data_IF_789584412552
#
_entry.id   IF_789584412552
#
_cell.length_a   1.000
_cell.length_b   1.000
_cell.length_c   1.000
_cell.angle_alpha   90.00
_cell.angle_beta   90.00
_cell.angle_gamma   90.00
#
_symmetry.space_group_name_H-M   'P 1'
#
loop_
_entity.id
_entity.type
_entity.pdbx_description
1 polymer ?
#
# COMPACT_ATOMS: atom_id res chain seq x y z
N UNK A 1 59.93 -10.48 -32.38
CA UNK A 1 59.07 -9.18 -31.88
C UNK A 1 58.03 -9.56 -30.96
N UNK A 2 58.08 -9.57 -29.72
CA UNK A 2 58.80 -8.86 -28.26
C UNK A 2 57.56 -7.53 -28.27
N UNK A 3 56.85 -7.60 -27.37
CA UNK A 3 55.97 -6.82 -26.85
C UNK A 3 54.92 -7.67 -25.48
N UNK A 4 55.71 -8.37 -25.10
CA UNK A 4 54.85 -8.74 -23.92
C UNK A 4 55.64 -8.67 -22.48
N UNK A 5 55.80 -7.20 -22.35
CA UNK A 5 56.99 -6.66 -21.43
C UNK A 5 56.26 -5.73 -20.39
N UNK A 6 55.32 -5.37 -20.31
CA UNK A 6 55.37 -4.28 -19.71
C UNK A 6 53.90 -3.70 -18.91
N UNK A 7 53.08 -4.89 -18.75
CA UNK A 7 51.84 -5.08 -17.60
C UNK A 7 52.19 -5.38 -16.50
N UNK A 8 53.05 -5.81 -16.41
CA UNK A 8 53.12 -6.31 -14.85
C UNK A 8 53.25 -5.32 -13.63
N UNK A 9 54.41 -4.50 -14.22
CA UNK A 9 54.57 -2.89 -13.18
C UNK A 9 53.76 -2.62 -12.74
N UNK A 10 52.33 -2.01 -13.94
CA UNK A 10 51.58 -1.20 -13.65
C UNK A 10 50.26 -1.54 -13.10
N UNK A 11 50.09 -3.08 -13.06
CA UNK A 11 49.11 -4.08 -12.28
C UNK A 11 49.49 -4.07 -11.07
N UNK A 12 50.51 -4.60 -10.64
CA UNK A 12 51.20 -4.83 -9.58
C UNK A 12 51.30 -3.04 -8.39
N UNK A 13 51.75 -1.98 -9.18
CA UNK A 13 51.55 -0.76 -8.72
C UNK A 13 50.45 -0.39 -8.22
N UNK A 14 48.92 -0.91 -9.05
CA UNK A 14 47.69 -0.52 -8.82
C UNK A 14 47.30 -1.66 -7.73
N UNK A 15 47.24 -2.57 -7.35
CA UNK A 15 47.08 -3.87 -6.42
C UNK A 15 47.71 -3.58 -5.19
N UNK A 16 49.12 -2.91 -5.64
CA UNK A 16 50.30 -2.18 -4.03
C UNK A 16 49.38 -1.03 -3.37
N UNK A 17 48.69 -0.07 -4.28
CA UNK A 17 48.10 1.16 -3.64
C UNK A 17 46.84 0.47 -3.43
N UNK A 18 46.12 -0.86 -4.01
CA UNK A 18 44.95 -1.11 -3.42
C UNK A 18 45.27 -2.12 -2.30
N UNK A 19 46.62 -2.72 -1.70
CA UNK A 19 46.53 -2.82 -0.69
C UNK A 19 47.07 -2.07 0.75
N UNK A 20 47.08 -0.56 0.56
CA UNK A 20 47.14 0.07 1.28
C UNK A 20 44.96 0.05 1.82
N UNK A 21 44.77 -0.60 2.62
CA UNK A 21 43.73 -1.12 3.40
C UNK A 21 42.72 0.11 3.39
N UNK A 22 42.74 1.38 3.64
CA UNK A 22 41.83 2.43 2.48
C UNK A 22 41.40 2.35 1.27
N UNK A 23 41.99 1.57 0.62
CA UNK A 23 41.54 1.69 -1.23
C UNK A 23 40.55 0.48 -0.94
N UNK A 24 40.45 -0.79 -0.40
CA UNK A 24 39.53 -1.66 -0.26
C UNK A 24 38.75 -1.42 0.51
N UNK A 25 39.04 -0.40 1.71
CA UNK A 25 38.04 -0.15 2.61
C UNK A 25 36.91 0.51 2.01
N UNK A 26 37.05 1.59 1.07
CA UNK A 26 35.99 2.45 0.28
C UNK A 26 35.87 1.66 -0.60
N UNK A 27 36.48 0.85 -1.66
CA UNK A 27 35.90 -0.13 -2.34
C UNK A 27 34.72 -1.20 -1.92
N UNK A 28 34.73 -1.62 -0.25
CA UNK A 28 33.37 -2.49 0.10
C UNK A 28 32.61 -1.66 0.83
N UNK A 29 32.72 -0.69 0.89
CA UNK A 29 31.39 0.60 1.25
C UNK A 29 30.98 0.71 0.02
N UNK A 30 31.59 1.13 -0.96
CA UNK A 30 31.14 1.70 -2.06
C UNK A 30 30.05 0.52 -2.63
N UNK A 31 30.59 -0.58 -2.73
CA UNK A 31 29.49 -1.89 -2.65
C UNK A 31 28.55 -2.23 -1.65
N UNK A 32 29.07 -2.21 -0.34
CA UNK A 32 27.77 -2.06 0.21
C UNK A 32 26.71 -1.18 0.03
N UNK A 33 27.03 0.03 -0.08
CA UNK A 33 25.87 1.19 -0.44
C UNK A 33 25.39 0.79 -1.76
N UNK A 34 25.44 0.19 -2.80
CA UNK A 34 25.20 -0.34 -4.02
C UNK A 34 24.35 -1.65 -3.68
N UNK A 35 24.76 -2.21 -2.67
CA UNK A 35 23.90 -4.01 -2.46
C UNK A 35 22.41 -3.14 -2.08
N UNK A 36 22.59 -2.25 -0.90
CA UNK A 36 21.72 -1.71 0.17
C UNK A 36 20.91 -0.88 -1.03
N UNK A 37 21.22 -0.04 -2.19
CA UNK A 37 20.45 0.62 -2.77
C UNK A 37 19.58 -0.12 -3.56
N UNK A 38 20.53 -1.16 -4.30
CA UNK A 38 19.74 -2.37 -4.58
C UNK A 38 18.59 -3.22 -4.11
N UNK A 39 19.27 -3.23 -3.32
CA UNK A 39 18.05 -4.14 -2.12
C UNK A 39 17.00 -3.20 -1.80
N UNK A 40 17.01 -1.96 -1.88
CA UNK A 40 15.77 -0.82 -1.35
C UNK A 40 15.00 -0.11 -2.35
N UNK A 41 15.44 0.04 -3.53
CA UNK A 41 15.06 0.70 -4.95
C UNK A 41 13.45 -0.05 -5.19
N UNK A 42 13.59 -1.41 -5.49
CA UNK A 42 12.28 -2.20 -5.30
C UNK A 42 11.19 -1.43 -4.38
N UNK A 43 11.29 -1.91 -3.46
CA UNK A 43 10.47 -1.50 -2.32
C UNK A 43 9.92 0.40 -2.32
N UNK A 44 10.85 0.99 -2.66
CA UNK A 44 10.65 2.40 -2.55
C UNK A 44 9.64 2.45 -4.13
N UNK A 45 10.14 2.77 -5.46
CA UNK A 45 9.52 2.04 -6.48
C UNK A 45 8.14 1.74 -6.40
N UNK A 46 7.69 0.72 -5.31
CA UNK A 46 6.69 -0.05 -5.36
C UNK A 46 5.61 0.95 -4.61
N UNK A 47 6.53 1.25 -3.18
CA UNK A 47 5.39 2.18 -2.43
C UNK A 47 5.18 3.57 -3.02
N UNK A 48 5.82 3.87 -3.67
CA UNK A 48 5.69 5.07 -4.89
C UNK A 48 4.58 4.86 -5.95
N UNK A 49 4.63 4.02 -6.72
CA UNK A 49 3.88 3.74 -7.75
C UNK A 49 2.25 3.53 -7.40
N UNK A 50 1.60 4.17 -6.51
CA UNK A 50 0.41 4.37 -6.09
C UNK A 50 -0.59 4.05 -7.31
N UNK A 51 -0.24 4.54 -8.56
CA UNK A 51 -1.52 4.66 -9.22
C UNK A 51 -1.83 3.84 -10.73
N UNK A 52 -0.41 2.75 -10.26
CA UNK A 52 -0.01 1.73 -11.47
C UNK A 52 -0.76 0.27 -10.64
N UNK A 53 -1.82 0.13 -11.94
CA UNK A 53 -2.90 -1.39 -11.53
C UNK A 53 -1.84 -2.25 -11.73
N UNK A 54 -1.40 -2.70 -12.59
CA UNK A 54 -0.49 -3.82 -13.34
C UNK A 54 0.34 -4.31 -11.34
N UNK A 55 0.75 -3.40 -10.94
CA UNK A 55 1.28 -3.75 -9.62
C UNK A 55 0.58 -4.19 -8.33
N UNK A 56 -0.62 -4.06 -8.55
CA UNK A 56 -1.95 -4.31 -7.61
C UNK A 56 -1.53 -6.12 -7.15
N UNK A 57 -1.21 -6.83 -7.91
CA UNK A 57 -1.06 -8.71 -7.17
C UNK A 57 -0.06 -8.55 -6.39
N UNK A 58 1.07 -7.88 -6.64
CA UNK A 58 2.26 -7.86 -5.68
C UNK A 58 1.90 -7.07 -5.11
N UNK A 59 1.71 -5.89 -4.62
CA UNK A 59 1.04 -4.81 -3.74
C UNK A 59 0.35 -5.67 -2.66
N UNK A 60 -0.50 -6.07 -2.96
CA UNK A 60 -2.01 -7.44 -2.37
C UNK A 60 -0.69 -8.43 -1.33
N UNK A 61 -0.29 -9.04 -2.23
CA UNK A 61 0.63 -10.04 -1.94
C UNK A 61 1.62 -9.57 -0.63
N UNK A 62 2.58 -8.16 -1.01
CA UNK A 62 3.10 -8.14 0.04
C UNK A 62 2.82 -7.70 1.79
N UNK A 63 1.12 -6.80 1.37
CA UNK A 63 0.59 -6.77 2.59
C UNK A 63 -0.38 -7.83 3.18
N UNK A 64 -0.76 -8.68 2.26
CA UNK A 64 -1.01 -9.66 2.79
C UNK A 64 -0.26 -10.82 3.37
N UNK A 65 0.47 -11.29 2.98
CA UNK A 65 1.10 -11.84 3.37
C UNK A 65 2.80 -11.84 3.93
N UNK A 66 3.43 -11.26 3.37
CA UNK A 66 4.57 -10.24 3.78
C UNK A 66 5.09 -9.35 4.80
N UNK A 67 6.20 -8.70 4.94
CA UNK A 67 6.54 -8.32 6.53
C UNK A 67 5.56 -7.27 6.80
N UNK A 68 4.34 -6.82 6.22
CA UNK A 68 3.41 -5.50 6.44
C UNK A 68 2.15 -6.48 6.98
N UNK A 69 1.75 -7.62 7.16
CA UNK A 69 0.95 -8.05 7.05
C UNK A 69 0.54 -8.43 8.14
N UNK A 70 -0.69 -8.50 8.54
CA UNK A 70 -1.09 -9.31 9.70
C UNK A 70 -1.99 -10.64 9.81
N UNK A 71 -1.20 -11.65 10.57
CA UNK A 71 -1.15 -13.18 10.60
C UNK A 71 -2.73 -13.17 10.83
N UNK A 72 -3.89 -12.25 11.14
CA UNK A 72 -5.17 -12.13 11.77
C UNK A 72 -6.26 -12.64 10.43
N UNK A 73 -5.50 -12.97 9.41
CA UNK A 73 -6.06 -13.26 8.05
C UNK A 73 -6.91 -11.72 7.08
N UNK A 74 -7.92 -11.15 8.42
CA UNK A 74 -8.57 -10.21 7.87
C UNK A 74 -8.40 -9.18 6.49
N UNK A 75 -6.94 -9.16 6.49
CA UNK A 75 -6.69 -8.09 5.40
C UNK A 75 -6.72 -8.74 3.90
N UNK A 76 -6.70 -10.45 4.22
CA UNK A 76 -6.86 -11.26 2.83
C UNK A 76 -8.14 -11.15 2.68
N UNK A 77 -8.88 -11.08 3.61
CA UNK A 77 -10.61 -10.82 3.40
C UNK A 77 -10.92 -9.55 2.80
N UNK A 78 -10.29 -8.18 3.36
CA UNK A 78 -10.78 -6.89 3.22
C UNK A 78 -10.28 -6.58 1.66
N UNK A 79 -9.02 -7.14 0.97
CA UNK A 79 -8.07 -6.57 -0.17
C UNK A 79 -8.61 -7.51 -1.68
N UNK A 80 -9.87 -7.12 -2.06
CA UNK A 80 -9.97 -7.65 -3.28
C UNK A 80 -8.90 -9.01 -3.93
N UNK A 81 -9.26 -10.51 -4.24
CA UNK A 81 -8.04 -10.84 -4.79
C UNK A 81 -7.55 -10.27 -5.66
N UNK A 82 -8.57 -9.68 -7.14
CA UNK A 82 -8.61 -9.73 -8.21
C UNK A 82 -9.41 -7.73 -8.22
N UNK A 83 -8.71 -6.85 -8.70
CA UNK A 83 -9.04 -5.78 -9.63
C UNK A 83 -10.48 -6.51 -10.60
N UNK A 84 -11.55 -5.52 -10.69
CA UNK A 84 -12.45 -5.70 -11.02
C UNK A 84 -12.56 -5.07 -12.99
N UNK A 85 -13.05 -5.66 -13.08
CA UNK A 85 -12.71 -5.07 -15.05
C UNK A 85 -13.33 -3.58 -15.30
N UNK A 86 -13.93 -3.07 -14.36
CA UNK A 86 -14.10 -1.66 -14.37
C UNK A 86 -13.52 -0.91 -13.50
N UNK A 87 -12.37 -1.12 -13.39
CA UNK A 87 -11.46 -0.18 -12.31
C UNK A 87 -10.82 0.88 -13.27
N UNK A 88 -11.11 2.34 -12.73
CA UNK A 88 -10.94 3.24 -12.83
C UNK A 88 -10.64 3.98 -11.80
N UNK A 89 -9.72 5.30 -11.72
CA UNK A 89 -9.31 5.91 -10.67
C UNK A 89 -8.45 5.27 -9.62
N UNK A 90 -8.24 3.99 -10.35
CA UNK A 90 -7.13 3.04 -9.19
C UNK A 90 -6.10 4.06 -8.31
N UNK A 91 -6.30 3.75 -6.60
CA UNK A 91 -4.92 4.20 -6.26
C UNK A 91 -4.45 2.92 -5.09
N UNK A 92 -3.56 2.49 -4.62
CA UNK A 92 -3.46 1.48 -4.04
C UNK A 92 -1.60 2.36 -3.01
N UNK A 93 -2.24 2.93 -2.00
CA UNK A 93 -1.35 3.41 -1.13
C UNK A 93 -0.87 2.44 0.53
N UNK A 94 0.44 2.68 0.23
CA UNK A 94 0.95 1.62 1.24
C UNK A 94 1.60 2.40 2.24
N UNK A 95 1.34 2.61 3.53
CA UNK A 95 2.17 3.08 4.80
C UNK A 95 2.72 2.19 5.56
N UNK A 96 3.93 1.68 5.67
CA UNK A 96 4.83 0.99 6.68
C UNK A 96 5.84 1.71 6.96
N UNK A 97 6.83 1.53 8.40
CA UNK A 97 7.95 2.02 8.69
C UNK A 97 8.82 0.91 7.97
N UNK A 98 10.09 1.74 7.71
CA UNK A 98 11.12 0.55 7.52
C UNK A 98 11.94 -0.03 8.73
N UNK A 99 11.56 0.96 9.47
CA UNK A 99 12.82 0.71 10.73
C UNK A 99 11.95 0.72 12.28
N UNK A 100 10.31 1.23 12.20
CA UNK A 100 10.27 1.00 13.69
C UNK A 100 9.33 -0.34 13.35
N UNK A 101 9.30 -1.14 14.66
CA UNK A 101 8.68 -2.09 14.73
C UNK A 101 7.24 -1.88 15.60
N UNK A 102 6.83 -1.22 16.13
CA UNK A 102 5.56 -1.02 16.72
C UNK A 102 4.66 -0.20 15.66
N UNK A 103 4.89 0.26 14.58
CA UNK A 103 3.75 0.66 13.54
C UNK A 103 3.60 -0.55 12.98
N UNK A 104 2.13 -0.44 12.89
CA UNK A 104 1.23 -1.11 11.72
C UNK A 104 0.98 -0.79 10.65
N UNK A 105 1.19 -1.72 9.59
CA UNK A 105 1.19 -1.26 8.33
C UNK A 105 -0.04 -1.25 7.96
N UNK A 106 -0.41 -0.06 7.16
CA UNK A 106 -1.81 0.40 6.85
C UNK A 106 -1.73 0.09 5.30
N UNK A 107 -2.69 0.03 4.58
CA UNK A 107 -2.84 0.28 3.05
C UNK A 107 -4.61 0.57 2.96
N UNK A 108 -4.31 1.79 1.62
CA UNK A 108 -4.96 2.28 1.22
C UNK A 108 -5.69 2.08 -0.22
N UNK A 109 -6.49 0.93 -0.52
CA UNK A 109 -6.90 1.13 -2.15
C UNK A 109 -7.88 1.72 -2.25
N UNK A 110 -8.45 2.62 -3.54
CA UNK A 110 -9.36 3.28 -3.73
C UNK A 110 -9.29 2.84 -5.26
N UNK A 111 -11.05 3.03 -5.79
CA UNK A 111 -11.23 2.81 -7.24
C UNK A 111 -12.45 3.04 -7.58
N UNK A 112 -12.79 3.52 -8.68
CA UNK A 112 -14.28 3.36 -9.05
C UNK A 112 -14.67 2.59 -10.15
N UNK A 113 -16.00 2.05 -9.65
CA UNK A 113 -16.73 0.59 -10.47
C UNK A 113 -17.81 0.81 -10.94
N UNK A 114 -18.48 -0.58 -11.38
CA UNK A 114 -19.91 -0.28 -11.71
C UNK A 114 -20.66 -0.71 -10.63
N UNK A 115 -22.37 -0.72 -10.51
CA UNK A 115 -23.00 -0.64 -9.31
C UNK A 115 -23.00 -2.36 -9.50
N UNK A 116 -23.13 -3.06 -10.35
CA UNK A 116 -23.42 -4.72 -10.33
C UNK A 116 -21.93 -5.18 -9.83
N UNK A 117 -20.49 -4.89 -9.80
CA UNK A 117 -19.39 -5.10 -8.92
C UNK A 117 -19.65 -4.56 -7.74
N UNK A 118 -20.22 -3.62 -7.19
CA UNK A 118 -20.58 -2.54 -6.07
C UNK A 118 -21.34 -3.43 -5.27
N UNK A 119 -22.55 -4.27 -5.72
CA UNK A 119 -23.40 -5.41 -5.12
C UNK A 119 -22.75 -6.60 -4.92
N UNK A 120 -21.57 -7.24 -5.75
CA UNK A 120 -21.22 -8.29 -5.66
C UNK A 120 -20.03 -8.06 -4.02
N UNK A 121 -19.55 -7.00 -3.96
CA UNK A 121 -18.36 -6.39 -3.44
C UNK A 121 -19.52 -6.43 -1.94
N UNK A 122 -20.47 -5.82 -1.85
CA UNK A 122 -22.13 -5.86 -0.89
C UNK A 122 -22.11 -6.89 0.17
N UNK A 123 -22.41 -7.80 -1.07
CA UNK A 123 -22.97 -9.40 -0.66
C UNK A 123 -21.46 -10.37 0.13
N UNK A 124 -20.62 -9.92 -0.46
CA UNK A 124 -19.23 -10.60 0.49
C UNK A 124 -18.82 -9.91 1.56
N UNK A 125 -19.06 -8.54 1.94
CA UNK A 125 -18.74 -8.26 3.22
C UNK A 125 -19.80 -8.25 4.21
N UNK A 126 -21.35 -8.27 3.44
CA UNK A 126 -22.26 -8.88 4.69
C UNK A 126 -22.28 -10.02 4.64
N UNK A 127 -21.23 -11.06 4.13
CA UNK A 127 -21.18 -11.99 4.69
C UNK A 127 -20.65 -12.28 5.95
N UNK A 128 -19.58 -11.40 6.06
CA UNK A 128 -18.47 -11.41 7.01
C UNK A 128 -19.13 -10.76 8.55
N UNK A 129 -18.52 -10.92 9.77
CA UNK A 129 -18.22 -10.57 11.05
C UNK A 129 -17.69 -9.03 10.95
N UNK A 130 -18.46 -8.03 10.82
CA UNK A 130 -18.31 -6.68 10.98
C UNK A 130 -19.63 -6.27 10.73
N UNK A 131 -19.62 -4.73 11.80
CA UNK A 131 -20.66 -3.53 11.74
C UNK A 131 -21.07 -3.07 10.21
N UNK A 132 -21.86 -3.03 9.84
CA UNK A 132 -22.31 -2.68 8.67
C UNK A 132 -23.31 -1.33 8.86
N UNK A 133 -22.67 -0.15 8.24
CA UNK A 133 -23.20 1.38 8.57
C UNK A 133 -23.96 1.85 7.54
N UNK A 134 -24.99 1.94 7.33
CA UNK A 134 -25.42 2.45 6.35
C UNK A 134 -25.87 4.35 6.47
N UNK A 135 -25.28 5.07 5.52
CA UNK A 135 -25.43 6.40 5.33
C UNK A 135 -26.83 6.62 5.39
N UNK A 136 -27.08 7.57 6.01
CA UNK A 136 -28.65 8.13 6.40
C UNK A 136 -28.69 9.81 6.67
N UNK A 137 -28.78 9.72 5.70
CA UNK A 137 -28.89 11.68 4.90
C UNK A 137 -29.50 12.36 6.41
N UNK A 138 -29.05 13.06 7.45
CA UNK A 138 -29.37 13.53 8.90
C UNK A 138 -31.43 13.83 8.13
N UNK A 139 -31.74 13.42 8.97
CA UNK A 139 -33.21 13.96 9.28
C UNK A 139 -33.02 14.71 10.58
N UNK A 140 -33.10 15.52 11.13
CA UNK A 140 -33.57 16.31 12.27
C UNK A 140 -33.05 15.87 13.67
N UNK A 141 -31.83 14.57 14.10
CA UNK A 141 -31.98 13.87 14.49
C UNK A 141 -30.22 14.42 15.27
N UNK A 142 -30.07 15.43 16.25
CA UNK A 142 -28.47 15.67 17.18
C UNK A 142 -28.00 14.42 17.31
N UNK A 143 -27.88 13.42 17.03
CA UNK A 143 -26.83 12.51 16.97
C UNK A 143 -25.81 12.70 15.21
N UNK A 144 -24.62 12.37 15.86
CA UNK A 144 -23.62 12.69 14.94
C UNK A 144 -24.27 10.95 13.59
N UNK A 145 -24.26 11.46 12.63
CA UNK A 145 -25.05 10.02 11.52
C UNK A 145 -23.83 9.19 11.59
N UNK A 146 -22.45 9.60 11.68
CA UNK A 146 -21.36 8.90 11.07
C UNK A 146 -19.93 8.86 12.02
N UNK A 147 -19.87 8.90 13.22
CA UNK A 147 -18.73 8.73 13.86
C UNK A 147 -17.84 8.28 13.44
N UNK A 148 -17.50 7.46 12.56
CA UNK A 148 -16.43 6.49 12.14
C UNK A 148 -16.22 7.16 10.76
N UNK A 149 -17.11 7.38 10.09
CA UNK A 149 -16.82 8.15 8.89
C UNK A 149 -15.76 9.22 8.00
N UNK A 150 -15.85 9.67 9.20
CA UNK A 150 -14.87 11.43 9.33
C UNK A 150 -13.78 10.51 9.40
N UNK A 151 -13.85 9.77 10.40
CA UNK A 151 -12.32 9.26 10.44
C UNK A 151 -11.90 8.47 9.71
N UNK A 152 -12.40 7.38 9.21
CA UNK A 152 -12.35 6.37 7.78
C UNK A 152 -11.55 7.36 6.78
N UNK A 153 -12.30 8.38 6.47
CA UNK A 153 -12.34 9.53 5.00
C UNK A 153 -10.96 10.23 5.24
N UNK A 154 -10.92 10.36 6.46
CA UNK A 154 -9.69 11.31 6.94
C UNK A 154 -8.57 10.06 6.56
N UNK A 155 -8.34 9.04 7.26
CA UNK A 155 -7.44 7.97 7.04
C UNK A 155 -6.88 7.72 5.79
N UNK A 156 -7.76 7.79 5.22
CA UNK A 156 -7.87 7.14 3.41
C UNK A 156 -7.71 8.42 2.83
N UNK A 157 -7.88 9.87 3.45
CA UNK A 157 -7.13 11.37 2.77
C UNK A 157 -8.29 10.83 1.42
N UNK A 158 -9.57 10.72 1.02
CA UNK A 158 -10.68 11.12 0.61
C UNK A 158 -11.30 12.10 0.72
N UNK A 159 -11.73 12.63 -0.15
CA UNK A 159 -12.21 14.47 -0.07
C UNK A 159 -13.28 13.97 0.90
N UNK A 160 -13.15 15.28 1.85
CA UNK A 160 -13.94 15.70 2.82
C UNK A 160 -14.94 16.10 2.64
N UNK A 161 -15.54 15.93 1.46
CA UNK A 161 -17.06 16.75 1.13
C UNK A 161 -17.55 15.17 0.48
N UNK A 162 -17.17 14.09 0.84
CA UNK A 162 -18.30 13.09 0.01
C UNK A 162 -19.11 12.61 0.80
N UNK A 163 -18.94 13.33 1.93
CA UNK A 163 -20.44 12.69 2.58
C UNK A 163 -21.80 13.90 2.30
N UNK A 164 -21.28 14.76 1.82
CA UNK A 164 -22.43 16.04 0.96
C UNK A 164 -22.95 15.86 -0.14
N UNK A 165 -21.98 14.94 -1.02
CA UNK A 165 -22.23 14.34 -2.58
C UNK A 165 -22.66 12.96 -2.41
N UNK A 166 -22.91 12.44 -1.18
CA UNK A 166 -23.24 10.97 -1.64
C UNK A 166 -24.77 10.39 -0.42
N UNK A 167 -25.48 10.03 -0.94
CA UNK A 167 -26.69 9.85 -0.18
C UNK A 167 -26.76 8.38 -0.01
N UNK A 168 -26.26 7.21 -1.05
CA UNK A 168 -26.48 5.68 -0.68
C UNK A 168 -24.86 5.24 -0.61
N UNK A 169 -24.13 5.60 0.54
CA UNK A 169 -23.05 4.76 1.39
C UNK A 169 -23.43 4.28 1.79
N UNK A 170 -22.49 2.67 2.69
CA UNK A 170 -22.04 1.85 3.22
C UNK A 170 -21.04 1.36 3.52
N UNK A 171 -20.42 1.92 5.01
CA UNK A 171 -19.37 1.35 5.28
C UNK A 171 -19.42 0.42 6.28
N UNK A 172 -18.62 -1.13 5.65
CA UNK A 172 -18.59 -2.36 6.83
C UNK A 172 -17.15 -2.22 7.27
N UNK A 173 -17.26 -2.16 8.84
CA UNK A 173 -16.20 -1.84 9.79
C UNK A 173 -15.82 -2.95 10.80
N UNK A 174 -14.57 -3.68 10.66
CA UNK A 174 -14.51 -4.67 11.41
C UNK A 174 -13.42 -4.43 12.65
N UNK A 175 -12.85 -3.62 12.79
CA UNK A 175 -11.81 -3.13 14.55
C UNK A 175 -12.02 -1.73 15.10
N UNK A 176 -12.40 -1.74 15.83
CA UNK A 176 -12.52 -0.59 16.78
C UNK A 176 -11.15 0.66 17.16
N UNK A 177 -10.11 -0.44 17.17
CA UNK A 177 -8.81 0.38 17.84
C UNK A 177 -8.08 0.81 16.73
N UNK A 178 -8.30 0.23 15.21
CA UNK A 178 -7.20 0.92 14.12
C UNK A 178 -8.37 0.80 13.12
N UNK A 179 -8.66 1.51 12.32
CA UNK A 179 -10.11 1.79 11.55
C UNK A 179 -9.57 0.83 10.45
N UNK A 180 -10.53 -0.26 10.31
CA UNK A 180 -10.52 -0.98 9.20
C UNK A 180 -11.41 -1.65 8.54
N UNK A 181 -11.65 -1.00 7.10
CA UNK A 181 -13.31 -1.32 6.78
C UNK A 181 -13.14 -1.03 5.03
N UNK A 182 -14.36 -1.23 4.34
CA UNK A 182 -14.71 -0.57 3.38
C UNK A 182 -15.83 -0.04 3.23
N UNK A 183 -15.65 1.20 2.56
CA UNK A 183 -16.86 1.93 2.04
C UNK A 183 -17.12 1.70 0.55
N UNK A 184 -18.16 1.75 0.05
CA UNK A 184 -18.84 0.94 -1.08
C UNK A 184 -20.18 2.75 -0.71
N UNK A 185 -19.78 3.36 -2.19
CA UNK A 185 -20.70 4.81 -2.74
C UNK A 185 -20.95 4.17 -3.81
N UNK A 186 -22.69 4.09 -3.66
CA UNK A 186 -23.29 3.83 -5.28
C UNK A 186 -23.24 4.73 -6.04
N UNK A 187 -23.48 6.17 -5.52
CA UNK A 187 -23.76 7.41 -6.21
C UNK A 187 -22.46 7.90 -7.22
N UNK A 188 -21.14 7.05 -6.70
CA UNK A 188 -19.74 7.58 -7.53
C UNK A 188 -19.02 6.40 -7.99
N UNK A 189 -19.72 5.21 -7.20
CA UNK A 189 -19.13 3.99 -8.01
C UNK A 189 -17.96 3.61 -6.78
N UNK A 190 -17.47 4.77 -6.06
CA UNK A 190 -16.34 4.05 -5.22
C UNK A 190 -16.13 3.12 -4.51
N UNK A 191 -15.16 2.56 -4.41
CA UNK A 191 -15.21 1.53 -3.46
C UNK A 191 -13.75 2.16 -3.11
N UNK A 192 -13.23 1.95 -1.55
CA UNK A 192 -12.37 2.34 -0.49
C UNK A 192 -11.55 1.43 0.31
N UNK A 193 -10.73 0.96 0.34
CA UNK A 193 -10.24 -0.75 1.38
C UNK A 193 -9.44 0.55 2.38
N UNK A 194 -9.62 0.12 3.23
CA UNK A 194 -8.81 0.70 4.55
C UNK A 194 -8.50 -0.86 5.49
N UNK A 195 -6.66 -1.16 5.15
CA UNK A 195 -6.32 -2.42 6.17
C UNK A 195 -5.30 -1.73 7.06
#
# INVERSE_FOLDING_TARGET
MMICGLLPGVCSKLVKKFQKGKGLLIASRVLAVFAIAAFYTPLVVLRSAKEVQLLYPLKRFLYTYGVYGDRSGIYEALLPEQLPDACTGYRFRTQGSLIAQDYHASSYLTFYTDVATLDTYAAYYDSMDCERIQYAPAGETDEEPFPYLSWFCNQMKLDQNLPEHSEQMTLYWFDSYYPKGVLLDYDTGLVAVLT
#
